data_IF_414655157518
#
_entry.id   IF_414655157518
#
_cell.length_a   1.000
_cell.length_b   1.000
_cell.length_c   1.000
_cell.angle_alpha   90.00
_cell.angle_beta   90.00
_cell.angle_gamma   90.00
#
_symmetry.space_group_name_H-M   'P 1'
#
loop_
_entity.id
_entity.type
_entity.pdbx_description
1 polymer ?
#
# COMPACT_ATOMS: atom_id res chain seq x y z
N UNK A 1 22.76 -3.03 40.87
CA UNK A 1 23.27 -3.14 39.66
C UNK A 1 22.14 -3.78 39.18
N UNK A 2 20.57 -2.59 38.58
CA UNK A 2 19.74 -3.56 38.26
C UNK A 2 20.41 -4.18 36.46
N UNK A 3 20.02 -5.43 36.65
CA UNK A 3 19.59 -6.08 35.33
C UNK A 3 18.34 -5.95 34.34
N UNK A 4 18.74 -4.81 33.18
CA UNK A 4 17.80 -4.74 32.53
C UNK A 4 17.07 -6.22 31.60
N UNK A 5 16.37 -6.83 32.05
CA UNK A 5 15.93 -8.00 31.07
C UNK A 5 15.40 -7.48 29.67
N UNK A 6 15.69 -7.28 28.38
CA UNK A 6 15.35 -7.15 27.25
C UNK A 6 14.38 -8.36 26.84
N UNK A 7 13.24 -8.33 26.94
CA UNK A 7 12.04 -8.87 26.71
C UNK A 7 12.07 -9.27 25.17
N UNK A 8 12.60 -10.19 24.68
CA UNK A 8 12.36 -10.66 23.07
C UNK A 8 10.74 -11.46 23.54
N UNK A 9 9.56 -11.07 23.35
CA UNK A 9 8.54 -11.22 22.80
C UNK A 9 7.96 -11.63 21.37
N UNK A 10 8.52 -13.12 21.21
CA UNK A 10 8.17 -13.43 19.51
C UNK A 10 7.02 -14.47 19.83
N UNK A 11 6.08 -14.45 19.02
CA UNK A 11 4.95 -15.05 18.71
C UNK A 11 3.43 -14.38 19.67
N UNK A 12 2.66 -14.80 18.43
CA UNK A 12 0.86 -14.84 18.87
C UNK A 12 0.23 -14.26 18.20
N UNK A 13 -0.43 -14.15 16.80
CA UNK A 13 -1.76 -13.89 16.26
C UNK A 13 -2.83 -12.99 17.58
N UNK A 14 -3.34 -11.95 17.08
CA UNK A 14 -4.51 -11.62 18.34
C UNK A 14 -5.58 -11.53 17.27
N UNK A 15 -6.53 -11.91 17.35
CA UNK A 15 -7.81 -11.40 16.37
C UNK A 15 -8.98 -10.87 18.08
N UNK A 16 -8.64 -9.61 18.06
CA UNK A 16 -9.73 -9.47 18.82
C UNK A 16 -10.31 -8.07 18.62
N UNK A 17 -11.29 -7.76 18.38
CA UNK A 17 -12.26 -6.69 18.33
C UNK A 17 -12.14 -5.35 18.46
N UNK A 18 -12.80 -4.33 17.63
CA UNK A 18 -13.21 -3.00 17.69
C UNK A 18 -13.01 -2.21 18.29
N UNK A 19 -11.85 -1.76 19.23
CA UNK A 19 -11.96 -0.15 19.56
C UNK A 19 -10.28 0.00 20.19
N UNK A 20 -9.15 0.86 19.10
CA UNK A 20 -7.95 0.87 19.83
C UNK A 20 -7.09 -0.13 18.95
N UNK A 21 -6.46 0.26 18.02
CA UNK A 21 -4.99 0.14 16.94
C UNK A 21 -3.86 -0.03 18.56
N UNK A 22 -3.67 -1.06 18.64
CA UNK A 22 -2.21 -1.47 19.21
C UNK A 22 -1.79 -1.79 18.25
N UNK A 23 -1.75 -2.38 16.96
CA UNK A 23 -0.99 -3.55 16.17
C UNK A 23 -0.40 -2.28 14.87
N UNK A 24 0.62 -2.42 14.45
CA UNK A 24 1.20 -1.91 13.19
C UNK A 24 0.29 -2.43 11.88
N UNK A 25 -0.34 -1.56 11.05
CA UNK A 25 -0.65 -2.03 9.72
C UNK A 25 0.13 -3.01 9.14
N UNK A 26 -1.12 -3.82 8.66
CA UNK A 26 0.11 -5.04 8.32
C UNK A 26 0.48 -4.90 6.97
N UNK A 27 -0.31 -3.87 6.02
CA UNK A 27 -0.71 -3.62 4.74
C UNK A 27 -0.25 -2.25 4.91
N UNK A 28 0.38 -1.48 3.27
CA UNK A 28 0.54 0.00 3.28
C UNK A 28 -0.79 0.55 2.90
N UNK A 29 -2.24 -0.70 2.82
CA UNK A 29 -3.64 0.05 2.66
C UNK A 29 -4.59 0.17 4.28
N UNK A 30 -3.86 -0.28 5.23
CA UNK A 30 -4.18 -0.08 6.26
C UNK A 30 -3.61 1.35 7.21
N UNK A 31 -2.50 1.63 6.75
CA UNK A 31 -1.63 2.98 6.72
C UNK A 31 -2.63 4.12 7.07
N UNK A 32 -2.94 4.23 8.50
CA UNK A 32 -3.45 5.81 8.57
C UNK A 32 -2.71 7.11 8.67
N UNK A 33 -2.43 8.23 8.11
CA UNK A 33 -1.38 9.45 8.21
C UNK A 33 -0.09 9.02 8.02
N UNK A 34 0.63 8.96 8.73
CA UNK A 34 2.48 8.94 8.96
C UNK A 34 2.89 7.23 9.24
N UNK A 35 1.95 6.18 9.42
CA UNK A 35 2.18 5.40 10.64
C UNK A 35 2.48 4.51 9.06
N UNK A 36 4.02 3.71 9.28
CA UNK A 36 4.35 2.80 8.72
C UNK A 36 4.01 1.33 8.90
N UNK A 37 3.76 0.45 7.78
CA UNK A 37 3.43 -1.07 8.07
C UNK A 37 4.38 -1.74 8.75
N UNK A 38 3.75 -3.03 9.19
CA UNK A 38 4.96 -3.74 9.94
C UNK A 38 5.86 -4.14 9.78
N UNK A 39 7.06 -3.90 10.01
CA UNK A 39 8.63 -4.16 9.36
C UNK A 39 9.04 -3.23 8.47
N UNK A 40 8.52 -1.85 8.87
CA UNK A 40 8.88 -0.47 7.99
C UNK A 40 9.20 0.31 9.67
N UNK A 41 10.28 0.67 9.53
CA UNK A 41 10.88 1.85 10.85
C UNK A 41 11.30 3.09 9.38
N UNK A 42 10.54 4.62 9.89
CA UNK A 42 11.32 5.74 9.59
C UNK A 42 12.95 6.17 10.57
N UNK A 43 13.76 6.00 9.90
CA UNK A 43 14.82 6.47 10.74
C UNK A 43 15.67 8.17 10.13
N UNK A 44 16.09 8.62 10.75
CA UNK A 44 16.94 10.21 10.45
C UNK A 44 17.79 10.40 10.84
N UNK A 45 18.75 10.71 9.93
CA UNK A 45 20.26 10.77 9.66
C UNK A 45 20.46 12.24 9.19
N UNK A 46 21.29 13.15 10.02
CA UNK A 46 21.81 14.12 9.88
C UNK A 46 22.77 14.70 8.31
N UNK A 47 23.14 14.13 7.54
CA UNK A 47 23.93 13.97 6.50
C UNK A 47 22.94 13.69 5.46
N UNK A 48 21.53 13.18 5.50
CA UNK A 48 20.88 12.20 4.59
C UNK A 48 19.40 12.96 4.73
N UNK A 49 19.07 12.77 5.70
CA UNK A 49 17.67 13.24 5.70
C UNK A 49 16.82 11.80 6.75
N UNK A 50 15.59 12.25 6.33
CA UNK A 50 14.80 10.67 7.07
C UNK A 50 15.11 9.29 5.59
N UNK A 51 15.04 8.48 6.27
CA UNK A 51 15.12 7.06 5.49
C UNK A 51 14.61 6.02 6.16
N UNK A 52 14.42 5.31 4.92
CA UNK A 52 13.37 4.02 5.97
C UNK A 52 14.02 2.83 5.34
N UNK A 53 13.89 1.65 6.53
CA UNK A 53 14.29 0.41 6.89
C UNK A 53 13.69 -0.40 6.56
N UNK A 54 13.26 -1.25 5.87
CA UNK A 54 12.76 -2.40 5.77
C UNK A 54 13.41 -3.59 6.31
N UNK A 55 12.57 -4.12 7.39
CA UNK A 55 13.28 -5.03 8.38
C UNK A 55 12.70 -6.46 8.13
N UNK A 56 12.04 -6.37 6.73
CA UNK A 56 11.16 -7.82 6.53
C UNK A 56 12.36 -8.47 4.81
N UNK A 57 12.78 -7.11 4.44
CA UNK A 57 13.75 -7.58 3.49
C UNK A 57 14.98 -7.12 3.49
N UNK A 58 15.20 -6.50 4.64
CA UNK A 58 16.59 -6.08 5.35
C UNK A 58 17.09 -4.67 4.52
N UNK A 59 16.45 -4.27 4.21
CA UNK A 59 16.66 -3.30 2.76
C UNK A 59 16.97 -1.31 3.43
N UNK A 60 17.21 -0.92 3.24
CA UNK A 60 16.87 0.54 3.24
C UNK A 60 17.32 1.60 2.13
N UNK A 61 16.16 2.54 1.63
CA UNK A 61 15.88 3.30 1.01
C UNK A 61 15.35 4.60 1.19
N UNK A 62 15.56 5.88 0.54
CA UNK A 62 15.66 7.08 0.39
C UNK A 62 14.08 7.32 -0.06
N UNK A 63 13.48 7.24 -1.10
CA UNK A 63 12.23 6.86 -1.15
C UNK A 63 10.84 6.60 -0.35
N UNK A 64 9.85 7.38 0.05
CA UNK A 64 9.42 6.96 1.08
C UNK A 64 8.21 6.24 0.34
N UNK A 65 8.26 4.57 1.19
CA UNK A 65 7.17 3.54 0.15
C UNK A 65 6.00 3.70 0.47
N UNK A 66 5.06 4.33 1.23
CA UNK A 66 3.59 5.09 1.06
C UNK A 66 3.59 5.79 -0.39
N UNK A 67 4.98 6.73 -0.77
CA UNK A 67 4.28 6.97 -2.26
C UNK A 67 4.41 6.11 -3.47
N UNK A 68 5.78 5.08 -3.44
CA UNK A 68 5.90 4.32 -3.98
C UNK A 68 4.20 3.53 -4.51
N UNK A 69 3.90 3.02 -3.29
CA UNK A 69 2.44 2.14 -2.79
C UNK A 69 1.47 3.05 -3.50
N UNK A 70 1.27 4.42 -3.30
CA UNK A 70 -0.08 5.29 -3.86
C UNK A 70 -0.34 5.24 -5.55
N UNK A 71 1.29 5.73 -5.89
CA UNK A 71 1.75 5.53 -7.57
C UNK A 71 1.48 4.18 -8.14
N UNK A 72 1.65 2.92 -7.61
CA UNK A 72 1.55 1.51 -8.24
C UNK A 72 -0.87 1.61 -8.29
N UNK A 73 -1.20 1.74 -6.98
CA UNK A 73 -2.26 1.85 -6.89
C UNK A 73 -3.23 2.72 -7.90
N UNK A 74 -2.53 3.87 -8.05
CA UNK A 74 -3.39 5.00 -8.83
C UNK A 74 -2.95 4.08 -10.62
N UNK A 75 -1.53 3.92 -11.04
CA UNK A 75 -1.88 3.05 -12.03
C UNK A 75 -2.60 1.90 -12.08
N UNK A 76 -2.73 0.89 -11.47
CA UNK A 76 -3.55 -0.15 -11.70
C UNK A 76 -5.06 0.57 -11.87
N UNK A 77 -5.82 1.52 -11.60
CA UNK A 77 -7.13 2.17 -10.97
C UNK A 77 -7.19 2.76 -12.66
N UNK A 78 -6.03 3.46 -12.90
CA UNK A 78 -5.81 4.14 -14.07
C UNK A 78 -6.40 3.13 -15.44
N UNK A 79 -5.28 1.51 -15.43
CA UNK A 79 -5.43 0.94 -16.58
C UNK A 79 -6.88 0.51 -16.44
N UNK A 80 -7.29 -0.16 -15.21
CA UNK A 80 -9.00 -0.73 -14.99
C UNK A 80 -9.65 0.28 -15.72
N UNK A 81 -9.74 1.36 -15.39
CA UNK A 81 -10.40 2.75 -16.14
C UNK A 81 -10.31 2.82 -17.69
N UNK A 82 -9.31 2.46 -17.58
CA UNK A 82 -9.09 2.54 -19.60
C UNK A 82 -9.74 1.77 -20.24
N UNK A 83 -9.46 0.25 -19.78
CA UNK A 83 -10.01 -0.60 -19.86
C UNK A 83 -11.47 -0.96 -20.03
N UNK A 84 -12.09 0.01 -19.00
CA UNK A 84 -13.52 -0.25 -18.83
C UNK A 84 -13.85 0.68 -20.01
N UNK A 85 -13.29 1.82 -20.34
CA UNK A 85 -14.09 2.85 -21.42
C UNK A 85 -13.66 2.16 -22.59
N UNK A 86 -12.17 1.37 -23.17
CA UNK A 86 -12.20 0.62 -24.53
C UNK A 86 -13.35 -0.18 -24.43
N UNK A 87 -13.57 -1.32 -23.23
CA UNK A 87 -14.62 -2.08 -23.71
C UNK A 87 -15.80 -1.40 -23.79
N UNK A 88 -16.34 -0.56 -23.62
CA UNK A 88 -17.52 0.25 -23.41
C UNK A 88 -17.76 0.84 -25.32
N UNK A 89 -16.88 1.59 -25.60
CA UNK A 89 -16.71 2.23 -27.00
C UNK A 89 -16.29 1.21 -28.14
N UNK A 90 -15.77 -0.62 -27.86
CA UNK A 90 -16.09 -0.87 -28.50
C UNK A 90 -17.84 -1.89 -28.85
N UNK A 91 -18.11 -2.05 -27.81
CA UNK A 91 -19.77 -2.28 -27.59
C UNK A 91 -20.62 -1.32 -27.74
N UNK A 92 -20.05 0.26 -27.53
CA UNK A 92 -21.29 1.27 -28.33
C UNK A 92 -21.10 1.13 -30.31
N UNK A 93 -20.19 1.23 -30.96
CA UNK A 93 -19.32 1.09 -31.85
C UNK A 93 -20.12 0.03 -32.90
N UNK A 94 -20.10 -1.11 -31.93
CA UNK A 94 -20.76 -2.46 -32.90
C UNK A 94 -22.20 -2.09 -33.04
N UNK A 95 -23.03 -2.06 -31.59
CA UNK A 95 -24.36 -1.28 -31.56
C UNK A 95 -24.49 -0.07 -32.77
N UNK A 96 -24.08 0.63 -33.03
CA UNK A 96 -24.37 1.54 -33.84
C UNK A 96 -24.40 1.32 -35.11
N UNK A 97 -23.02 0.71 -35.27
CA UNK A 97 -23.17 -0.16 -36.73
C UNK A 97 -24.38 -1.50 -36.93
N UNK A 98 -24.37 -2.04 -36.02
CA UNK A 98 -25.65 -2.79 -36.20
C UNK A 98 -27.03 -2.27 -37.05
N UNK A 99 -26.81 -0.68 -36.21
CA UNK A 99 -28.24 -0.15 -36.13
C UNK A 99 -28.26 0.46 -37.34
N UNK A 100 -27.27 1.28 -38.19
CA UNK A 100 -26.84 1.85 -39.41
C UNK A 100 -27.09 0.47 -40.70
N UNK A 101 -26.74 -0.59 -40.26
CA UNK A 101 -27.49 -1.63 -41.21
C UNK A 101 -28.78 -1.80 -41.75
N UNK A 102 -29.29 -1.93 -40.90
CA UNK A 102 -30.76 -2.55 -40.22
C UNK A 102 -31.98 -1.03 -40.67
N UNK A 103 -31.53 -0.17 -40.73
CA UNK A 103 -32.46 1.00 -41.91
C UNK A 103 -31.76 1.12 -43.49
#
# INVERSE_FOLDING_TARGET
MKKKSIGYRSSVVLIKENTRRFTKPQTFADCIGNELPLGWEEAYDKHVGAYYINHVNQTTQLEDPRQEWRAIQEAMLREYLQTAQDVLEVSLTVTKRRNFIIS
#
